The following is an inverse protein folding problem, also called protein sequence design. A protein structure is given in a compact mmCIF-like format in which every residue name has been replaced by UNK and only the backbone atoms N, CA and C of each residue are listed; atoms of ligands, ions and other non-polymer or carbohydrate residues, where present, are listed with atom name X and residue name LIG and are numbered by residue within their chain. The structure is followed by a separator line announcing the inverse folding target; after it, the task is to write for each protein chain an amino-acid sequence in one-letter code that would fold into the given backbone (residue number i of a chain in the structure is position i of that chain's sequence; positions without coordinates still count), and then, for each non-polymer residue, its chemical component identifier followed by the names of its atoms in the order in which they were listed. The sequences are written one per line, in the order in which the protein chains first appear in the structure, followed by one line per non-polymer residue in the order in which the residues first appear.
data_IF_134459503038
#
_entry.id   IF_134459503038
#
_cell.length_a   1.000
_cell.length_b   1.000
_cell.length_c   1.000
_cell.angle_alpha   90.00
_cell.angle_beta   90.00
_cell.angle_gamma   90.00
#
_symmetry.space_group_name_H-M   'P 1'
#
loop_
_entity.id
_entity.type
_entity.pdbx_description
1 polymer ?
#
# COMPACT_ATOMS: atom_id res chain seq x y z
N UNK A 1 -3.10 1.80 2.99
CA UNK A 1 -3.15 1.96 1.69
C UNK A 1 -3.66 3.82 0.84
N UNK A 2 -2.42 4.22 -0.38
CA UNK A 2 -3.10 5.42 -0.81
C UNK A 2 -3.38 4.50 -2.45
N UNK A 3 -3.86 5.09 -3.41
CA UNK A 3 -3.54 4.87 -4.45
C UNK A 3 -3.57 5.80 -5.89
N UNK A 4 -3.34 5.21 -7.18
CA UNK A 4 -2.88 6.31 -8.26
C UNK A 4 -4.14 7.73 -8.12
N UNK A 5 -5.15 7.95 -7.50
CA UNK A 5 -5.73 8.87 -7.30
C UNK A 5 -5.50 9.87 -6.45
N UNK A 6 -4.76 9.55 -5.70
CA UNK A 6 -3.98 10.64 -4.91
C UNK A 6 -5.17 11.29 -3.99
N UNK A 7 -6.16 10.63 -3.55
CA UNK A 7 -7.65 11.27 -2.87
C UNK A 7 -7.72 10.80 -1.61
N UNK A 8 -7.06 9.28 -1.22
CA UNK A 8 -7.13 9.58 0.49
C UNK A 8 -6.25 8.01 0.78
N UNK A 9 -6.33 7.27 1.82
CA UNK A 9 -5.92 6.36 2.58
C UNK A 9 -7.18 5.51 2.86
N UNK A 10 -6.78 4.13 2.37
CA UNK A 10 -7.52 3.01 2.80
C UNK A 10 -6.33 2.62 3.97
N UNK A 11 -7.54 2.18 5.19
CA UNK A 11 -6.65 1.33 6.49
C UNK A 11 -7.55 0.07 6.36
N UNK A 12 -7.07 -0.51 6.76
CA UNK A 12 -7.23 -2.32 7.09
C UNK A 12 -6.49 -2.62 8.75
N UNK A 13 -7.33 -3.31 9.44
CA UNK A 13 -6.87 -4.27 10.49
C UNK A 13 -7.16 -6.07 10.44
N UNK A 14 -6.04 -6.60 10.08
CA UNK A 14 -6.47 -7.80 9.66
C UNK A 14 -5.92 -8.79 10.96
N UNK A 15 -6.53 -9.89 10.87
CA UNK A 15 -5.50 -10.67 11.97
C UNK A 15 -5.30 -11.95 10.78
N UNK A 16 -4.19 -12.42 10.47
CA UNK A 16 -3.73 -13.24 9.59
C UNK A 16 -2.16 -14.39 10.42
N UNK A 17 -1.95 -15.46 9.72
CA UNK A 17 -1.15 -16.41 10.29
C UNK A 17 0.49 -16.17 8.99
N UNK A 18 0.07 -14.87 8.07
CA UNK A 18 0.75 -14.95 7.43
C UNK A 18 1.21 -15.80 6.19
N UNK A 19 0.25 -17.13 6.12
CA UNK A 19 0.34 -18.05 5.36
C UNK A 19 -1.10 -17.83 4.44
N UNK A 20 -1.84 -18.65 4.89
CA UNK A 20 -3.97 -19.04 4.40
C UNK A 20 -4.51 -18.26 4.85
N UNK A 21 -4.59 -18.24 6.23
CA UNK A 21 -5.56 -17.45 7.33
C UNK A 21 -5.77 -15.59 6.94
N UNK A 22 -7.00 -15.59 7.24
CA UNK A 22 -6.58 -14.20 7.16
C UNK A 22 -8.40 -13.83 7.56
N UNK A 23 -8.35 -13.07 8.34
CA UNK A 23 -9.82 -11.92 8.56
C UNK A 23 -9.76 -10.45 8.95
N UNK A 24 -10.77 -9.95 8.27
CA UNK A 24 -10.58 -8.59 8.58
C UNK A 24 -11.38 -8.13 9.57
N UNK A 25 -10.82 -7.18 10.58
CA UNK A 25 -11.55 -6.73 11.76
C UNK A 25 -12.11 -5.64 11.19
N UNK A 26 -11.51 -4.57 10.76
CA UNK A 26 -11.51 -3.15 10.75
C UNK A 26 -11.09 -2.54 9.44
N UNK A 27 -11.92 -1.96 8.84
CA UNK A 27 -11.73 -1.14 7.52
C UNK A 27 -12.25 0.26 7.44
N UNK A 28 -11.67 1.11 6.78
CA UNK A 28 -11.63 2.38 6.77
C UNK A 28 -11.49 3.35 5.83
N UNK A 29 -11.59 4.55 5.19
CA UNK A 29 -11.11 5.26 3.86
C UNK A 29 -11.04 6.96 4.49
N UNK A 30 -10.21 7.69 4.52
CA UNK A 30 -10.03 8.71 5.02
C UNK A 30 -9.49 9.78 4.08
N UNK A 31 -10.07 10.57 3.23
CA UNK A 31 -10.11 11.61 2.50
C UNK A 31 -8.79 12.26 3.15
N UNK A 32 -7.77 12.76 2.23
CA UNK A 32 -6.82 13.95 2.14
C UNK A 32 -7.86 14.90 2.50
N UNK A 33 -7.05 15.97 3.42
CA UNK A 33 -7.43 17.61 3.54
C UNK A 33 -7.17 17.99 2.09
N UNK A 34 -7.60 19.48 1.91
CA UNK A 34 -7.30 20.22 0.39
C UNK A 34 -5.69 20.34 0.05
N UNK A 35 -5.11 20.72 1.24
CA UNK A 35 -4.02 21.19 1.31
C UNK A 35 -2.61 19.65 0.81
N UNK A 36 -3.10 18.78 1.76
CA UNK A 36 -1.90 17.46 1.23
C UNK A 36 -2.32 16.98 -0.20
N UNK A 37 -3.62 16.75 -0.28
CA UNK A 37 -4.13 16.62 -1.71
C UNK A 37 -3.46 17.40 -2.54
N UNK A 38 -3.47 18.85 -2.63
CA UNK A 38 -2.75 19.93 -3.55
C UNK A 38 -1.65 19.28 -3.46
N UNK A 39 -0.68 19.59 -2.83
CA UNK A 39 0.64 19.08 -2.69
C UNK A 39 1.06 17.70 -2.87
N UNK A 40 0.31 16.34 -2.89
CA UNK A 40 0.45 14.88 -3.77
C UNK A 40 0.25 15.55 -4.76
N UNK A 41 -0.38 15.85 -5.56
CA UNK A 41 -0.95 16.19 -7.20
C UNK A 41 0.58 16.70 -7.60
N UNK A 42 0.67 17.62 -7.29
CA UNK A 42 1.50 19.06 -7.56
C UNK A 42 2.91 18.11 -7.62
N UNK A 43 3.12 17.16 -6.44
CA UNK A 43 4.61 16.70 -6.64
C UNK A 43 4.72 15.70 -7.78
N UNK A 44 3.41 15.11 -8.00
CA UNK A 44 3.52 13.80 -8.85
C UNK A 44 3.69 14.33 -9.92
N UNK A 45 2.73 15.94 -10.38
CA UNK A 45 3.39 16.22 -11.80
C UNK A 45 4.77 16.52 -11.84
N UNK A 46 5.05 16.65 -10.89
CA UNK A 46 6.85 17.58 -10.80
C UNK A 46 7.78 16.21 -11.38
N UNK A 47 7.38 15.00 -10.52
CA UNK A 47 8.37 13.49 -10.89
C UNK A 47 8.15 13.11 -11.89
N UNK A 48 8.53 13.20 -13.51
CA UNK A 48 8.68 12.33 -14.41
C UNK A 48 9.44 11.98 -14.81
N UNK A 49 11.35 12.38 -14.70
CA UNK A 49 12.30 10.77 -14.25
C UNK A 49 12.57 11.35 -13.02
N UNK A 50 13.70 10.06 -13.00
CA UNK A 50 14.71 9.59 -11.58
C UNK A 50 15.36 11.09 -11.15
N UNK A 51 15.85 11.88 -11.98
CA UNK A 51 16.80 13.15 -11.85
C UNK A 51 15.80 14.19 -10.91
N UNK A 52 14.43 14.15 -11.53
CA UNK A 52 13.77 14.95 -10.45
C UNK A 52 13.42 14.55 -8.88
N UNK A 53 13.39 13.05 -8.79
CA UNK A 53 13.76 12.97 -7.46
C UNK A 53 14.83 13.77 -6.42
N UNK A 54 15.90 13.94 -7.07
CA UNK A 54 16.53 14.55 -6.80
C UNK A 54 16.64 16.32 -6.68
N UNK A 55 16.11 16.83 -7.81
CA UNK A 55 15.63 18.32 -7.67
C UNK A 55 14.51 18.15 -6.85
N UNK A 56 13.78 17.63 -6.69
CA UNK A 56 12.72 17.70 -5.85
C UNK A 56 12.36 17.36 -4.24
N UNK A 57 13.87 16.79 -3.89
CA UNK A 57 14.17 16.25 -2.96
C UNK A 57 13.73 16.80 -1.38
N UNK A 58 13.66 18.52 -1.53
CA UNK A 58 12.55 19.49 0.01
C UNK A 58 11.58 19.32 -0.15
N UNK A 59 11.06 19.27 -1.33
CA UNK A 59 10.10 19.47 -1.53
C UNK A 59 9.05 17.72 -1.00
N UNK A 60 9.68 16.61 -1.48
CA UNK A 60 9.70 15.21 -1.41
C UNK A 60 9.56 15.38 -0.02
N UNK A 61 10.52 15.59 0.86
CA UNK A 61 10.88 15.55 2.50
C UNK A 61 9.71 16.07 3.15
N UNK A 62 8.83 17.45 2.87
CA UNK A 62 7.83 17.99 3.27
C UNK A 62 6.69 17.55 3.27
N UNK A 63 6.62 16.65 2.21
CA UNK A 63 5.29 16.26 1.87
C UNK A 63 5.41 14.79 2.37
N UNK A 64 6.34 14.39 2.07
CA UNK A 64 6.79 12.66 2.59
C UNK A 64 6.10 12.66 4.44
N UNK A 65 6.62 14.05 5.24
CA UNK A 65 6.65 14.10 6.46
C UNK A 65 4.70 14.30 6.97
N UNK A 66 4.21 15.27 6.02
CA UNK A 66 3.06 15.49 6.10
C UNK A 66 2.08 14.46 6.03
N UNK A 67 2.49 13.41 5.14
CA UNK A 67 1.77 12.34 4.39
C UNK A 67 1.79 11.18 5.54
N UNK A 68 2.93 11.26 5.98
CA UNK A 68 3.45 10.27 7.20
C UNK A 68 2.69 10.34 8.61
N UNK A 69 2.75 12.17 9.09
CA UNK A 69 1.58 12.27 9.82
C UNK A 69 0.29 12.00 9.52
N UNK A 70 -0.42 12.48 8.42
CA UNK A 70 -1.77 12.16 8.02
C UNK A 70 -2.21 10.74 8.30
N UNK A 71 -1.18 10.04 8.25
CA UNK A 71 -1.22 8.26 8.39
C UNK A 71 -1.27 8.14 9.84
N UNK A 72 -0.25 8.64 10.38
CA UNK A 72 -0.43 8.57 11.77
C UNK A 72 -0.91 9.03 12.61
N UNK A 73 -2.40 9.79 12.15
CA UNK A 73 -3.20 9.89 13.21
C UNK A 73 -4.62 9.50 12.58
N UNK A 74 -5.27 9.17 11.56
CA UNK A 74 -5.67 8.42 11.26
C UNK A 74 -5.14 6.21 12.09
N UNK A 75 -4.41 6.13 12.10
CA UNK A 75 -4.22 4.80 12.29
C UNK A 75 -4.28 4.71 14.05
N UNK A 76 -4.10 5.99 14.76
CA UNK A 76 -4.16 6.39 15.94
C UNK A 76 -5.53 6.53 16.23
N UNK A 77 -6.71 6.72 15.29
CA UNK A 77 -8.13 7.07 15.56
C UNK A 77 -8.10 5.69 15.65
N UNK A 78 -8.22 4.68 14.66
CA UNK A 78 -8.20 3.30 14.58
C UNK A 78 -7.65 2.46 15.71
N UNK A 79 -7.08 2.85 16.04
CA UNK A 79 -6.27 1.76 17.17
C UNK A 79 -7.41 2.00 18.32
N UNK A 80 -7.86 3.06 18.54
CA UNK A 80 -8.33 3.61 19.90
C UNK A 80 -9.87 3.24 19.39
N UNK A 81 -9.93 3.15 18.46
CA UNK A 81 -11.77 2.09 18.09
C UNK A 81 -11.33 1.06 18.06
N UNK A 82 -10.57 -0.11 18.50
CA UNK A 82 -10.54 -1.38 17.81
C UNK A 82 -9.91 -1.97 19.26
N UNK A 83 -10.52 -2.74 19.51
CA UNK A 83 -10.08 -3.40 20.88
C UNK A 83 -9.08 -5.28 20.83
N UNK A 84 -8.07 -4.22 20.01
CA UNK A 84 -6.85 -5.60 19.22
C UNK A 84 -5.34 -5.33 19.66
N UNK A 85 -4.95 -6.05 20.07
CA UNK A 85 -3.12 -5.28 20.02
C UNK A 85 -2.74 -5.80 17.92
N UNK A 86 -2.00 -4.84 17.93
CA UNK A 86 -1.33 -4.21 16.69
C UNK A 86 -0.09 -5.35 16.65
N UNK A 87 0.18 -6.40 16.61
CA UNK A 87 1.84 -6.93 16.22
C UNK A 87 2.81 -5.57 15.49
N UNK A 88 2.28 -5.54 14.25
CA UNK A 88 2.58 -4.81 13.25
C UNK A 88 2.47 -3.85 12.20
N UNK A 89 2.53 -3.24 11.64
CA UNK A 89 2.23 -2.16 10.60
C UNK A 89 2.27 -1.86 9.40
N UNK A 90 2.14 -2.32 8.52
CA UNK A 90 2.23 -2.76 6.88
C UNK A 90 1.60 -1.23 6.35
N UNK A 91 3.24 -0.31 5.77
CA UNK A 91 2.71 0.62 5.40
C UNK A 91 3.12 1.04 3.71
N UNK A 92 2.15 0.81 2.65
CA UNK A 92 2.53 1.02 1.17
C UNK A 92 2.98 2.23 1.02
N UNK A 93 2.68 3.59 1.62
CA UNK A 93 2.90 4.70 1.22
C UNK A 93 2.29 4.96 -0.22
N UNK A 94 2.58 6.32 -0.60
CA UNK A 94 2.23 6.63 -1.69
C UNK A 94 3.18 6.76 -2.76
N UNK A 95 3.19 6.42 -4.02
CA UNK A 95 3.61 6.41 -5.31
C UNK A 95 4.16 7.24 -5.88
N UNK A 96 4.89 8.35 -5.79
CA UNK A 96 5.15 9.03 -6.77
C UNK A 96 6.51 8.56 -8.15
N UNK A 97 7.21 7.43 -7.83
CA UNK A 97 8.37 7.20 -9.19
C UNK A 97 8.26 6.26 -8.88
N UNK A 98 8.28 5.79 -9.95
CA UNK A 98 8.69 4.06 -10.32
C UNK A 98 8.95 3.45 -11.51
N UNK A 99 10.32 3.03 -11.91
CA UNK A 99 10.50 2.77 -13.21
C UNK A 99 10.86 0.88 -12.75
N UNK A 100 11.01 0.21 -13.37
CA UNK A 100 11.28 -0.97 -13.41
C UNK A 100 12.84 -1.58 -14.10
N UNK A 101 13.57 -0.14 -15.05
CA UNK A 101 14.11 -0.77 -16.27
C UNK A 101 15.39 -0.20 -15.60
N UNK A 102 15.39 0.61 -14.54
CA UNK A 102 16.55 1.23 -13.73
C UNK A 102 16.14 0.79 -11.84
N UNK A 103 15.39 -0.24 -12.10
CA UNK A 103 15.55 -0.85 -10.39
C UNK A 103 14.80 0.48 -9.69
N UNK A 104 14.05 1.42 -9.71
CA UNK A 104 13.45 2.35 -8.57
C UNK A 104 12.17 2.64 -8.54
N UNK A 105 11.76 2.59 -7.41
CA UNK A 105 10.46 3.01 -7.14
C UNK A 105 10.58 3.90 -6.01
N UNK A 106 10.43 5.28 -6.10
CA UNK A 106 10.06 5.84 -4.80
C UNK A 106 8.80 6.19 -4.37
N UNK A 107 8.28 5.63 -3.13
CA UNK A 107 7.14 6.01 -1.86
C UNK A 107 7.28 7.07 -1.02
N UNK A 108 6.43 7.80 -0.83
CA UNK A 108 6.22 8.87 -0.01
C UNK A 108 5.88 7.85 1.71
N UNK A 109 6.47 7.93 2.16
CA UNK A 109 5.97 7.36 3.61
C UNK A 109 7.17 6.94 4.85
N UNK A 110 7.48 7.82 5.76
CA UNK A 110 8.36 7.48 6.78
C UNK A 110 8.21 6.59 7.54
N UNK A 111 8.31 5.06 7.15
CA UNK A 111 8.35 3.86 7.95
C UNK A 111 8.90 4.16 9.63
N UNK A 112 10.08 4.55 9.59
CA UNK A 112 10.69 5.12 11.23
C UNK A 112 10.47 6.07 11.55
N UNK A 113 9.34 7.36 11.30
CA UNK A 113 8.87 8.05 11.46
C UNK A 113 7.63 7.33 12.52
N UNK A 114 6.80 6.43 11.83
CA UNK A 114 6.12 5.71 12.29
C UNK A 114 6.14 4.55 13.36
N UNK A 115 7.26 3.82 13.60
CA UNK A 115 7.71 3.12 14.27
C UNK A 115 7.71 3.94 15.81
N UNK A 116 8.92 4.99 15.27
CA UNK A 116 8.88 5.88 16.53
C UNK A 116 7.60 6.23 17.40
N UNK A 117 6.22 6.63 16.39
CA UNK A 117 5.31 7.39 17.11
C UNK A 117 4.94 6.16 17.62
N UNK A 118 4.71 4.97 17.26
CA UNK A 118 3.72 3.89 17.73
C UNK A 118 4.49 2.80 18.39
N UNK A 119 5.98 3.35 18.69
CA UNK A 119 6.76 2.09 18.84
C UNK A 119 6.23 0.22 18.33
N UNK A 120 6.13 0.26 17.55
CA UNK A 120 5.82 -1.07 16.35
C UNK A 120 6.15 -0.94 15.27
N UNK A 121 6.65 -2.55 14.96
CA UNK A 121 7.67 -2.83 14.26
C UNK A 121 6.25 -2.67 12.57
N UNK A 122 7.21 -1.66 12.02
CA UNK A 122 6.56 -1.25 10.57
C UNK A 122 7.30 -1.36 9.43
N UNK A 123 6.68 -2.24 8.52
CA UNK A 123 7.18 -3.10 7.14
C UNK A 123 6.55 -1.88 5.88
N UNK A 124 7.84 -1.37 5.42
CA UNK A 124 7.86 -0.37 4.25
C UNK A 124 8.39 -0.66 3.11
N UNK A 125 8.48 -0.22 1.94
CA UNK A 125 9.26 -0.05 0.67
C UNK A 125 8.98 -1.29 -0.01
N UNK A 126 7.96 -1.92 0.01
CA UNK A 126 7.41 -3.34 -0.43
C UNK A 126 8.02 -3.22 -2.15
N UNK A 127 7.95 -2.49 -3.28
CA UNK A 127 7.64 -2.02 -4.14
C UNK A 127 9.60 -1.90 -4.37
N UNK A 128 10.27 -0.94 -4.05
CA UNK A 128 11.79 -0.70 -4.10
C UNK A 128 12.42 -2.93 -3.17
N UNK A 129 12.08 -2.96 -2.46
CA UNK A 129 12.49 -4.29 -2.10
C UNK A 129 12.40 -5.41 -3.02
N UNK A 130 10.83 -5.46 -3.50
CA UNK A 130 10.72 -6.31 -4.76
C UNK A 130 11.59 -5.63 -6.24
N UNK A 131 11.88 -4.77 -6.34
CA UNK A 131 12.82 -4.78 -7.12
C UNK A 131 14.55 -4.99 -6.90
N UNK A 132 14.84 -4.62 -6.30
CA UNK A 132 16.05 -5.41 -5.47
C UNK A 132 16.02 -6.74 -5.16
N UNK A 133 15.31 -7.14 -5.79
CA UNK A 133 15.68 -8.89 -5.58
C UNK A 133 14.85 -9.35 -6.98
N UNK A 134 15.46 -8.61 -8.26
CA UNK A 134 14.88 -8.92 -9.52
C UNK A 134 13.06 -8.99 -9.76
N UNK A 135 12.32 -8.37 -8.93
CA UNK A 135 11.14 -8.33 -9.70
C UNK A 135 10.66 -7.60 -9.98
N UNK A 136 9.46 -6.88 -10.25
CA UNK A 136 9.03 -5.68 -11.32
C UNK A 136 8.62 -4.40 -10.11
N UNK A 137 8.46 -4.80 -9.14
CA UNK A 137 7.93 -4.10 -7.81
C UNK A 137 6.64 -3.41 -7.79
N UNK A 138 5.48 -4.13 -9.47
CA UNK A 138 4.46 -3.83 -9.57
C UNK A 138 3.90 -5.07 -10.23
N UNK A 139 2.21 -5.43 -10.49
CA UNK A 139 2.00 -5.64 -9.57
C UNK A 139 2.11 -6.63 -8.17
N UNK A 140 1.73 -5.76 -6.66
CA UNK A 140 2.28 -6.75 -5.17
C UNK A 140 0.98 -7.85 -4.90
N UNK A 141 -0.36 -7.52 -5.23
CA UNK A 141 -1.64 -7.83 -5.16
C UNK A 141 -1.61 -9.87 -5.47
N UNK A 142 -0.89 -9.95 -6.54
CA UNK A 142 -1.52 -11.63 -6.83
C UNK A 142 -1.31 -12.37 -5.87
N UNK A 143 -0.13 -12.01 -4.73
CA UNK A 143 -0.22 -13.06 -4.06
C UNK A 143 -1.40 -13.00 -2.74
N UNK A 144 -2.25 -11.97 -2.51
CA UNK A 144 -3.26 -11.61 -2.19
C UNK A 144 -4.15 -12.12 -2.37
N UNK A 145 -4.20 -11.78 -3.66
CA UNK A 145 -5.06 -12.59 -4.77
C UNK A 145 -5.30 -13.59 -4.57
N UNK A 146 -4.48 -14.66 -4.34
CA UNK A 146 -4.35 -15.74 -4.13
C UNK A 146 -5.18 -16.62 -3.11
N UNK A 147 -4.61 -16.07 -1.87
CA UNK A 147 -5.16 -16.36 -1.05
C UNK A 147 -6.89 -16.23 -0.59
N UNK A 148 -7.20 -14.37 -1.64
CA UNK A 148 -8.64 -14.67 -1.66
C UNK A 148 -9.36 -15.52 -2.57
N UNK A 149 -8.59 -15.98 -3.66
CA UNK A 149 -9.51 -16.72 -4.32
C UNK A 149 -9.13 -18.47 -3.48
N UNK A 150 -8.37 -18.85 -2.40
CA UNK A 150 -8.86 -19.99 -1.90
C UNK A 150 -10.12 -19.90 -1.06
N UNK A 151 -10.31 -18.66 -0.25
CA UNK A 151 -11.35 -18.31 0.65
C UNK A 151 -12.37 -18.45 -0.05
N UNK A 152 -12.41 -17.76 -1.20
CA UNK A 152 -14.15 -17.43 -2.10
C UNK A 152 -14.39 -18.79 -2.77
N UNK A 153 -13.33 -19.88 -3.40
CA UNK A 153 -13.58 -21.13 -3.63
C UNK A 153 -14.15 -21.83 -2.91
N UNK A 154 -13.80 -22.43 -1.43
CA UNK A 154 -13.97 -22.96 0.11
C UNK A 154 -15.40 -22.05 -0.09
N UNK A 155 -15.79 -21.01 0.06
CA UNK A 155 -17.17 -20.45 0.61
C UNK A 155 -18.08 -20.58 -0.32
N UNK A 156 -17.99 -20.59 -1.78
CA UNK A 156 -19.22 -19.93 -3.08
C UNK A 156 -18.83 -21.69 -4.03
N UNK A 157 -17.96 -22.44 -3.27
CA UNK A 157 -17.96 -23.14 -4.56
C UNK A 157 -17.24 -23.18 -6.09
N UNK A 158 -16.97 -21.99 -6.15
CA UNK A 158 -16.39 -21.39 -7.08
C UNK A 158 -15.11 -22.60 -7.73
N UNK A 159 -15.68 -23.30 -9.48
CA UNK A 159 -14.72 -23.72 -9.82
C UNK A 159 -13.53 -22.61 -10.85
N UNK A 160 -12.31 -22.89 -10.68
CA UNK A 160 -11.11 -22.58 -11.40
C UNK A 160 -11.03 -22.89 -12.72
N UNK A 161 -10.94 -21.38 -13.68
CA UNK A 161 -10.50 -20.34 -13.55
C UNK A 161 -10.81 -19.37 -12.53
N UNK A 162 -10.14 -18.69 -11.73
CA UNK A 162 -10.91 -17.37 -11.06
C UNK A 162 -10.32 -16.39 -11.46
N UNK A 163 -11.01 -15.18 -11.76
CA UNK A 163 -10.60 -13.92 -12.07
C UNK A 163 -10.86 -12.96 -11.50
N UNK A 164 -9.98 -12.33 -10.40
CA UNK A 164 -9.94 -11.22 -9.99
C UNK A 164 -9.61 -9.99 -10.86
N UNK A 165 -10.54 -8.84 -10.85
CA UNK A 165 -10.69 -7.77 -11.82
C UNK A 165 -10.50 -6.76 -10.61
N UNK A 166 -8.93 -5.69 -10.84
CA UNK A 166 -8.89 -4.70 -10.10
C UNK A 166 -9.34 -3.70 -10.61
N UNK A 167 -10.51 -2.47 -10.92
CA UNK A 167 -10.98 -1.11 -11.71
C UNK A 167 -10.29 0.16 -10.89
N UNK A 168 -9.67 0.78 -11.81
CA UNK A 168 -8.49 1.82 -10.93
C UNK A 168 -8.24 2.99 -12.30
N UNK A 169 -7.64 3.49 -11.71
CA UNK A 169 -6.81 4.16 -13.02
C UNK A 169 -6.14 3.28 -13.92
N UNK A 170 -5.65 2.63 -13.41
CA UNK A 170 -5.12 1.35 -14.30
C UNK A 170 -6.09 0.39 -13.78
N UNK A 171 -6.64 -0.44 -15.09
CA UNK A 171 -6.89 -1.83 -14.90
C UNK A 171 -6.13 -3.08 -14.81
N UNK A 172 -5.98 -3.78 -13.60
CA UNK A 172 -5.51 -5.07 -13.43
C UNK A 172 -6.23 -6.42 -13.87
N UNK A 173 -6.15 -7.58 -14.45
CA UNK A 173 -7.00 -8.76 -14.24
C UNK A 173 -5.61 -9.49 -13.45
N UNK A 174 -5.89 -10.65 -12.13
CA UNK A 174 -4.98 -11.67 -11.96
C UNK A 174 -6.33 -12.85 -11.91
N UNK A 175 -5.40 -13.81 -12.83
CA UNK A 175 -6.07 -15.14 -13.54
C UNK A 175 -5.13 -16.19 -12.23
N UNK A 176 -6.15 -16.67 -11.24
CA UNK A 176 -5.86 -18.09 -10.45
C UNK A 176 -6.39 -19.22 -11.37
N UNK A 177 -5.41 -20.20 -12.31
CA UNK A 177 -5.72 -21.13 -12.85
C UNK A 177 -5.87 -22.38 -12.14
N UNK A 178 -4.39 -22.97 -11.25
CA UNK A 178 -4.49 -24.17 -10.73
C UNK A 178 -4.79 -23.66 -9.01
N UNK A 179 -5.12 -24.75 -8.38
CA UNK A 179 -4.62 -24.86 -7.22
C UNK A 179 -3.35 -24.80 -6.92
N UNK A 180 -2.07 -23.87 -6.44
CA UNK A 180 -1.06 -24.18 -6.01
C UNK A 180 -1.45 -24.69 -4.36
N UNK A 181 -0.94 -26.04 -3.85
CA UNK A 181 -0.96 -26.65 -2.98
C UNK A 181 0.62 -26.34 -2.76
#
# INVERSE_FOLDING_TARGET
MSGTSMDGVDLSVIKSDGLDQFSSIYNTYKEFDDGLYKQLISLRDKISNFKDLKTHSIEINDVEKKFTLFNSHLINEVIGDINEDIDLIGFHGQKVFHDPKIQISKQLGDGRLLSSLFKKIVINNFRQNDLNHGGQGAPLTPIFHRLISKIIQKNFKLKLPINIINIGGITNITQIKEDLN
#
